data_IF_904756734242
#
_entry.id   IF_904756734242
#
_cell.length_a   1.000
_cell.length_b   1.000
_cell.length_c   1.000
_cell.angle_alpha   90.00
_cell.angle_beta   90.00
_cell.angle_gamma   90.00
#
_symmetry.space_group_name_H-M   'P 1'
#
loop_
_entity.id
_entity.type
_entity.pdbx_description
1 polymer ?
#
# COMPACT_ATOMS: atom_id res chain seq x y z
N UNK A 1 11.35 -13.86 -41.49
CA UNK A 1 12.45 -12.97 -42.10
C UNK A 1 12.47 -13.49 -43.72
N UNK A 2 12.60 -15.35 -43.54
CA UNK A 2 12.69 -15.81 -44.60
C UNK A 2 11.85 -16.03 -45.55
N UNK A 3 10.07 -15.68 -44.95
CA UNK A 3 9.10 -15.80 -45.90
C UNK A 3 8.90 -14.94 -46.64
N UNK A 4 9.79 -13.46 -46.59
CA UNK A 4 9.54 -12.31 -47.07
C UNK A 4 10.46 -12.35 -47.65
N UNK A 5 11.62 -12.96 -47.90
CA UNK A 5 12.31 -13.38 -49.20
C UNK A 5 12.37 -14.20 -49.82
N UNK A 6 11.25 -14.92 -49.53
CA UNK A 6 11.07 -16.06 -50.75
C UNK A 6 9.86 -15.29 -51.27
N UNK A 7 8.78 -14.72 -50.98
CA UNK A 7 8.03 -13.80 -51.46
C UNK A 7 8.69 -12.85 -52.57
N UNK A 8 9.33 -12.29 -52.19
CA UNK A 8 9.92 -10.68 -52.78
C UNK A 8 10.65 -11.83 -54.12
N UNK A 9 11.50 -13.14 -54.15
CA UNK A 9 12.20 -13.76 -55.11
C UNK A 9 11.04 -14.11 -56.02
N UNK A 10 9.94 -14.15 -55.61
CA UNK A 10 8.49 -14.89 -56.91
C UNK A 10 7.98 -13.45 -57.51
N UNK A 11 7.56 -12.82 -56.89
CA UNK A 11 7.92 -11.67 -57.65
C UNK A 11 8.77 -11.04 -58.58
N UNK A 12 10.04 -11.01 -58.12
CA UNK A 12 11.19 -10.71 -58.99
C UNK A 12 11.15 -12.15 -60.32
N UNK A 13 11.03 -13.19 -59.81
CA UNK A 13 11.00 -14.50 -60.96
C UNK A 13 9.76 -14.15 -61.47
N UNK A 14 8.65 -14.07 -61.48
CA UNK A 14 7.20 -13.43 -62.54
C UNK A 14 7.40 -12.34 -63.20
N UNK A 15 8.45 -11.39 -62.59
CA UNK A 15 8.61 -10.14 -63.60
C UNK A 15 9.49 -10.24 -64.47
N UNK A 16 10.37 -10.92 -64.32
CA UNK A 16 11.73 -11.44 -65.37
C UNK A 16 11.72 -12.10 -66.47
N UNK A 17 10.16 -13.31 -65.93
CA UNK A 17 9.40 -13.52 -67.89
C UNK A 17 8.93 -13.14 -68.73
N UNK A 18 8.91 -11.84 -68.01
CA UNK A 18 7.99 -10.77 -68.69
C UNK A 18 9.06 -9.68 -69.67
N UNK A 19 9.70 -9.13 -68.42
CA UNK A 19 10.71 -8.21 -69.35
C UNK A 19 11.90 -8.52 -70.11
N UNK A 20 12.22 -9.68 -69.70
CA UNK A 20 13.45 -10.58 -70.68
C UNK A 20 13.01 -11.85 -71.67
N UNK A 21 11.44 -11.28 -72.11
CA UNK A 21 11.42 -12.30 -73.25
C UNK A 21 11.61 -11.79 -74.60
N UNK A 22 12.46 -12.74 -75.40
CA UNK A 22 13.12 -12.35 -76.53
C UNK A 22 11.55 -12.20 -77.85
N UNK A 23 10.01 -11.78 -77.18
CA UNK A 23 8.88 -12.73 -77.88
C UNK A 23 8.10 -10.41 -78.11
N UNK A 24 8.04 -10.70 -78.93
CA UNK A 24 7.66 -9.10 -79.42
C UNK A 24 5.98 -9.10 -79.22
N UNK A 25 5.65 -8.44 -78.65
CA UNK A 25 3.93 -8.36 -77.90
C UNK A 25 2.90 -7.91 -78.69
N UNK A 26 3.89 -7.03 -79.74
CA UNK A 26 3.03 -6.72 -80.92
C UNK A 26 2.82 -7.77 -82.52
N UNK A 27 3.86 -8.43 -82.56
CA UNK A 27 3.29 -9.36 -83.39
C UNK A 27 2.25 -10.39 -83.67
N UNK A 28 1.66 -9.91 -84.18
CA UNK A 28 0.32 -11.07 -84.64
C UNK A 28 0.52 -12.70 -85.20
N UNK A 29 1.91 -12.99 -85.49
CA UNK A 29 2.67 -14.51 -85.47
C UNK A 29 3.17 -14.95 -84.59
N UNK A 30 3.39 -14.43 -83.20
CA UNK A 30 3.53 -15.06 -81.98
C UNK A 30 2.17 -14.82 -81.03
N UNK A 31 1.18 -13.96 -81.19
CA UNK A 31 0.28 -13.67 -80.29
C UNK A 31 -0.42 -15.66 -79.37
N UNK A 32 -0.81 -16.50 -80.20
CA UNK A 32 -0.61 -17.11 -79.18
C UNK A 32 0.02 -17.83 -78.42
N UNK A 33 1.37 -17.43 -78.58
CA UNK A 33 2.79 -17.73 -77.55
C UNK A 33 2.56 -16.82 -76.14
N UNK A 34 2.46 -15.90 -76.54
CA UNK A 34 2.44 -14.13 -75.78
C UNK A 34 0.64 -14.40 -74.93
N UNK A 35 -0.03 -14.85 -75.21
CA UNK A 35 -1.32 -15.16 -74.62
C UNK A 35 -1.13 -16.75 -74.05
N UNK A 36 0.28 -17.38 -74.07
CA UNK A 36 -0.17 -18.30 -72.88
C UNK A 36 1.10 -18.03 -71.95
N UNK A 37 1.97 -16.63 -72.29
CA UNK A 37 3.08 -16.17 -71.46
C UNK A 37 2.54 -15.63 -70.46
N UNK A 38 1.32 -14.97 -70.90
CA UNK A 38 0.13 -13.99 -69.99
C UNK A 38 -0.69 -14.63 -69.30
N UNK A 39 -0.93 -15.71 -69.67
CA UNK A 39 -1.70 -16.70 -68.96
C UNK A 39 -0.78 -17.37 -67.56
N UNK A 40 0.03 -17.90 -68.02
CA UNK A 40 1.24 -18.33 -66.86
C UNK A 40 0.91 -16.93 -66.00
N UNK A 41 1.83 -15.93 -66.11
CA UNK A 41 1.74 -14.73 -65.36
C UNK A 41 0.74 -14.60 -64.46
N UNK A 42 -0.70 -14.30 -65.17
CA UNK A 42 -1.93 -14.30 -64.14
C UNK A 42 -2.13 -15.20 -63.14
N UNK A 43 -1.65 -16.53 -63.91
CA UNK A 43 -1.68 -17.49 -62.61
C UNK A 43 -1.01 -17.88 -61.64
N UNK A 44 0.35 -17.08 -61.66
CA UNK A 44 1.57 -17.33 -60.68
C UNK A 44 1.06 -15.92 -59.83
N UNK A 45 0.46 -14.86 -60.12
CA UNK A 45 0.20 -13.84 -59.91
C UNK A 45 -1.44 -14.18 -58.49
N UNK A 46 -1.83 -14.70 -59.44
CA UNK A 46 -3.15 -15.28 -58.42
C UNK A 46 -2.94 -16.35 -57.14
N UNK A 47 -1.55 -17.31 -57.67
CA UNK A 47 -1.03 -18.12 -56.68
C UNK A 47 -0.15 -17.69 -55.36
N UNK A 48 0.57 -16.03 -56.23
CA UNK A 48 0.72 -15.19 -55.42
C UNK A 48 0.08 -14.57 -54.09
N UNK A 49 -1.16 -14.18 -54.61
CA UNK A 49 -1.77 -14.06 -53.99
C UNK A 49 -2.69 -14.80 -52.90
N UNK A 50 -3.12 -16.12 -53.05
CA UNK A 50 -3.41 -17.25 -52.23
C UNK A 50 -2.57 -17.31 -51.15
N UNK A 51 -1.42 -17.14 -51.60
CA UNK A 51 -0.33 -17.45 -50.43
C UNK A 51 -0.03 -15.98 -49.42
N UNK A 52 -0.39 -15.17 -50.28
CA UNK A 52 -0.43 -13.64 -49.22
C UNK A 52 -1.53 -13.67 -48.41
N UNK A 53 -2.91 -14.24 -48.81
CA UNK A 53 -3.85 -14.67 -48.15
C UNK A 53 -3.87 -15.25 -46.74
N UNK A 54 -2.78 -16.52 -47.15
CA UNK A 54 -2.72 -17.68 -45.79
C UNK A 54 -2.00 -16.95 -44.97
N UNK A 55 -0.71 -16.37 -45.84
CA UNK A 55 0.24 -15.59 -44.48
C UNK A 55 -0.45 -14.70 -44.02
N UNK A 56 -1.30 -13.85 -44.36
CA UNK A 56 -2.34 -12.80 -43.49
C UNK A 56 -3.04 -13.23 -42.53
N UNK A 57 -3.74 -14.52 -42.98
CA UNK A 57 -4.71 -14.94 -41.83
C UNK A 57 -4.11 -15.94 -41.14
N UNK A 58 -2.69 -16.49 -41.03
CA UNK A 58 -1.80 -16.96 -39.86
C UNK A 58 -1.55 -15.64 -39.20
N UNK A 59 -0.97 -14.91 -39.91
CA UNK A 59 -0.78 -13.38 -38.79
C UNK A 59 -1.69 -13.22 -37.42
N UNK A 60 -3.05 -12.99 -38.59
CA UNK A 60 -4.13 -13.02 -37.56
C UNK A 60 -4.75 -13.91 -36.82
N UNK A 61 -4.34 -15.04 -37.32
CA UNK A 61 -4.72 -16.30 -35.70
C UNK A 61 -3.60 -15.61 -34.58
N UNK A 62 -2.34 -15.85 -35.59
CA UNK A 62 -1.17 -15.96 -34.31
C UNK A 62 -1.43 -14.47 -32.93
N UNK A 63 -2.05 -13.57 -33.67
CA UNK A 63 -1.85 -12.28 -32.88
C UNK A 63 -3.04 -12.50 -31.98
N UNK A 64 -2.35 -13.09 -30.64
CA UNK A 64 -3.80 -13.59 -29.76
C UNK A 64 -4.56 -11.82 -29.08
N UNK A 65 -4.25 -10.92 -29.25
CA UNK A 65 -4.91 -8.97 -29.04
C UNK A 65 -4.96 -8.72 -30.02
N UNK A 66 -6.72 -8.39 -29.93
CA UNK A 66 -7.30 -7.05 -30.81
C UNK A 66 -6.20 -5.71 -31.30
N UNK A 67 -5.21 -5.84 -30.44
CA UNK A 67 -4.33 -4.65 -30.47
C UNK A 67 -3.17 -4.85 -31.55
N UNK A 68 -2.77 -5.89 -31.27
CA UNK A 68 -1.83 -6.42 -33.00
C UNK A 68 -2.22 -6.73 -34.18
N UNK A 69 -3.56 -7.12 -33.85
CA UNK A 69 -4.49 -7.33 -34.81
C UNK A 69 -5.07 -5.56 -35.77
N UNK A 70 -5.00 -5.04 -35.13
CA UNK A 70 -5.35 -3.50 -35.67
C UNK A 70 -4.47 -3.32 -35.91
N UNK A 71 -2.91 -3.02 -35.37
CA UNK A 71 -1.43 -2.71 -36.05
C UNK A 71 -1.49 -3.47 -37.17
N UNK A 72 -1.65 -4.54 -37.48
CA UNK A 72 -1.52 -5.30 -38.67
C UNK A 72 -2.27 -4.90 -40.07
N UNK A 73 -3.44 -4.52 -39.26
CA UNK A 73 -4.74 -4.09 -40.11
C UNK A 73 -4.15 -2.53 -41.27
N UNK A 74 -3.48 -1.64 -40.05
CA UNK A 74 -3.06 -0.50 -40.62
C UNK A 74 -1.86 -0.81 -41.00
N UNK A 75 -1.10 -1.38 -41.13
CA UNK A 75 -0.21 -1.35 -41.48
C UNK A 75 -0.40 -1.98 -43.73
N UNK A 76 -1.60 -2.75 -43.78
CA UNK A 76 -2.27 -2.99 -45.04
C UNK A 76 -2.90 -1.30 -45.70
N UNK A 77 -2.99 -0.31 -44.82
CA UNK A 77 -4.08 1.32 -45.19
C UNK A 77 -2.84 1.68 -46.02
N UNK A 78 -1.68 2.01 -45.76
CA UNK A 78 -0.47 2.48 -46.41
C UNK A 78 -0.18 1.74 -47.57
N UNK A 79 -0.65 0.58 -47.87
CA UNK A 79 0.03 -0.20 -48.98
C UNK A 79 -1.07 -0.56 -50.71
N UNK A 80 -0.62 0.30 -51.62
CA UNK A 80 -1.70 -0.55 -52.63
C UNK A 80 -1.67 -1.90 -52.59
N UNK A 81 -2.25 -2.60 -52.41
CA UNK A 81 -3.03 -4.11 -52.63
C UNK A 81 -4.10 -4.24 -53.42
N UNK A 82 -3.99 -5.44 -54.36
CA UNK A 82 -4.87 -5.87 -54.85
C UNK A 82 -6.01 -6.34 -54.61
N UNK A 83 -7.50 -5.85 -55.29
CA UNK A 83 -8.73 -5.93 -54.72
C UNK A 83 -8.96 -7.18 -54.08
N UNK A 84 -8.30 -8.23 -54.33
CA UNK A 84 -8.47 -9.80 -53.73
C UNK A 84 -8.09 -9.61 -52.21
N UNK A 85 -6.89 -9.07 -52.19
CA UNK A 85 -6.29 -8.81 -50.86
C UNK A 85 -7.08 -8.18 -49.73
N UNK A 86 -7.51 -7.09 -50.58
CA UNK A 86 -8.38 -5.76 -49.49
C UNK A 86 -9.63 -6.73 -49.24
N UNK A 87 -10.29 -7.23 -49.67
CA UNK A 87 -11.08 -7.89 -49.45
C UNK A 87 -11.28 -8.79 -48.56
N UNK A 88 -10.09 -9.62 -48.65
CA UNK A 88 -9.68 -10.12 -47.50
C UNK A 88 -9.52 -9.87 -46.00
N UNK A 89 -8.37 -8.18 -46.32
CA UNK A 89 -8.19 -7.77 -44.96
C UNK A 89 -9.58 -7.29 -44.37
N UNK A 90 -10.47 -6.49 -44.94
CA UNK A 90 -11.57 -6.34 -45.04
C UNK A 90 -13.19 -7.32 -44.10
N UNK A 91 -12.59 -8.56 -44.67
CA UNK A 91 -13.23 -9.48 -44.01
C UNK A 91 -12.43 -9.74 -42.62
N UNK A 92 -10.54 -9.78 -42.52
CA UNK A 92 -10.15 -9.54 -40.98
C UNK A 92 -10.38 -8.85 -40.30
N UNK A 93 -10.75 -7.52 -40.44
CA UNK A 93 -11.54 -6.41 -39.77
C UNK A 93 -12.50 -7.05 -38.91
N UNK A 94 -13.67 -7.82 -39.67
CA UNK A 94 -14.94 -8.48 -39.01
C UNK A 94 -14.19 -9.47 -37.98
N UNK A 95 -13.34 -10.13 -37.98
CA UNK A 95 -12.95 -11.28 -37.39
C UNK A 95 -12.24 -10.60 -36.13
N UNK A 96 -11.44 -9.53 -36.46
CA UNK A 96 -10.66 -8.60 -35.55
C UNK A 96 -12.15 -8.11 -34.27
N UNK A 97 -12.88 -7.41 -35.20
CA UNK A 97 -14.20 -7.19 -33.78
C UNK A 97 -14.95 -8.39 -33.34
N UNK A 98 -15.14 -9.60 -33.80
CA UNK A 98 -15.43 -10.90 -32.95
C UNK A 98 -14.15 -10.99 -32.08
N UNK A 99 -13.10 -11.21 -31.84
CA UNK A 99 -11.95 -10.99 -30.91
C UNK A 99 -12.32 -9.97 -30.01
N UNK A 100 -12.52 -8.80 -30.83
CA UNK A 100 -12.49 -7.66 -29.38
C UNK A 100 -13.56 -8.05 -28.57
N UNK A 101 -15.31 -8.20 -28.97
CA UNK A 101 -16.16 -8.84 -28.38
C UNK A 101 -15.76 -9.77 -27.50
N UNK A 102 -15.15 -11.02 -27.77
CA UNK A 102 -14.83 -11.63 -26.95
C UNK A 102 -13.97 -11.60 -25.52
N UNK A 103 -12.66 -10.61 -26.01
CA UNK A 103 -12.27 -9.60 -24.86
C UNK A 103 -13.05 -9.04 -23.77
N UNK A 104 -13.88 -8.50 -24.26
CA UNK A 104 -14.83 -7.92 -23.59
C UNK A 104 -15.68 -8.48 -22.68
N UNK A 105 -16.19 -9.81 -23.38
CA UNK A 105 -17.10 -10.81 -22.53
C UNK A 105 -16.32 -11.38 -21.32
N UNK A 106 -14.61 -11.67 -21.55
CA UNK A 106 -13.42 -12.28 -20.68
C UNK A 106 -13.05 -11.38 -19.64
N UNK A 107 -13.64 -10.05 -20.12
CA UNK A 107 -13.12 -9.15 -18.77
C UNK A 107 -14.59 -8.71 -17.74
N UNK A 108 -15.68 -8.71 -18.96
CA UNK A 108 -16.97 -9.09 -17.88
C UNK A 108 -17.15 -10.19 -17.04
N UNK A 109 -16.65 -11.28 -17.56
CA UNK A 109 -16.49 -12.69 -16.80
C UNK A 109 -15.61 -12.62 -15.34
N UNK A 110 -14.51 -11.72 -15.73
CA UNK A 110 -13.54 -11.67 -14.70
C UNK A 110 -14.05 -10.49 -13.61
N UNK A 111 -14.62 -9.51 -14.03
CA UNK A 111 -14.97 -8.69 -13.00
C UNK A 111 -16.27 -9.17 -12.29
N UNK A 112 -17.53 -9.89 -12.73
CA UNK A 112 -18.37 -10.71 -12.67
C UNK A 112 -17.85 -11.85 -11.34
N UNK A 113 -16.86 -12.58 -11.53
CA UNK A 113 -15.90 -13.53 -10.83
C UNK A 113 -15.40 -13.05 -9.65
N UNK A 114 -14.99 -11.96 -9.82
CA UNK A 114 -14.11 -10.57 -8.78
C UNK A 114 -14.90 -10.03 -8.28
N UNK A 115 -16.30 -9.80 -8.21
CA UNK A 115 -17.04 -8.42 -8.07
C UNK A 115 -16.81 -8.00 -6.46
N UNK A 116 -17.30 -9.75 -5.62
CA UNK A 116 -17.62 -9.61 -3.95
C UNK A 116 -15.83 -9.45 -3.48
N UNK A 117 -15.13 -9.91 -4.21
CA UNK A 117 -13.30 -9.81 -3.55
C UNK A 117 -12.38 -9.56 -4.58
N UNK A 118 -12.39 -8.37 -4.63
CA UNK A 118 -11.39 -7.75 -6.26
C UNK A 118 -10.02 -7.60 -5.55
N UNK A 119 -9.38 -8.08 -6.69
CA UNK A 119 -7.85 -8.10 -5.87
C UNK A 119 -7.11 -7.18 -5.06
N UNK A 120 -7.14 -7.85 -4.40
CA UNK A 120 -5.82 -6.95 -3.33
C UNK A 120 -4.56 -6.43 -3.85
N UNK A 121 -3.86 -5.32 -4.35
CA UNK A 121 -2.80 -4.75 -4.21
C UNK A 121 -1.83 -4.26 -2.69
N UNK A 122 -0.78 -4.87 -2.60
CA UNK A 122 0.45 -4.79 -1.56
C UNK A 122 -0.23 -3.70 -0.85
N UNK A 123 -0.13 -3.53 0.42
CA UNK A 123 -0.12 -2.09 0.84
C UNK A 123 -0.87 -0.82 0.32
N UNK A 124 -2.12 -1.15 -0.36
CA UNK A 124 -2.88 -0.37 -0.93
C UNK A 124 -4.47 -0.62 0.10
N UNK A 125 -4.81 0.44 0.50
CA UNK A 125 -6.27 0.27 1.51
C UNK A 125 -7.70 -0.56 0.51
N UNK A 126 -8.67 -1.77 0.79
CA UNK A 126 -9.38 -2.51 -0.25
C UNK A 126 -10.30 -1.42 -0.99
N UNK A 127 -10.75 -0.07 -0.63
CA UNK A 127 -11.68 0.64 -1.67
C UNK A 127 -10.74 1.07 -2.45
N UNK A 128 -9.68 1.60 -2.48
CA UNK A 128 -9.04 2.30 -3.43
C UNK A 128 -8.51 1.32 -3.87
N UNK A 129 -7.79 -0.11 -3.79
CA UNK A 129 -7.51 -1.36 -4.39
C UNK A 129 -8.22 -2.24 -5.80
N UNK A 130 -9.89 -1.85 -5.19
CA UNK A 130 -11.26 -2.09 -6.05
C UNK A 130 -11.06 -1.39 -7.24
N UNK A 131 -11.18 0.28 -6.71
CA UNK A 131 -11.71 1.18 -7.34
C UNK A 131 -9.95 1.30 -8.62
N UNK A 132 -9.08 1.44 -8.47
CA UNK A 132 -7.89 0.75 -9.29
C UNK A 132 -7.59 -0.43 -10.61
N UNK A 133 -8.30 -1.33 -9.76
CA UNK A 133 -8.80 -2.82 -10.70
C UNK A 133 -9.78 -2.38 -11.77
N UNK A 134 -10.54 -1.65 -10.94
CA UNK A 134 -12.17 -1.80 -12.37
C UNK A 134 -11.49 -0.67 -13.19
N UNK A 135 -10.83 0.64 -12.76
CA UNK A 135 -9.81 1.31 -13.33
C UNK A 135 -9.04 0.82 -14.73
N UNK A 136 -8.27 -0.33 -14.65
CA UNK A 136 -7.72 -0.75 -15.55
C UNK A 136 -8.63 -1.64 -16.52
N UNK A 137 -9.37 -2.59 -15.39
CA UNK A 137 -10.61 -3.06 -16.79
C UNK A 137 -11.14 -1.76 -17.85
N UNK A 138 -11.29 -0.84 -17.14
CA UNK A 138 -12.20 0.02 -17.75
C UNK A 138 -11.18 0.41 -18.75
N UNK A 139 -9.78 1.06 -18.76
CA UNK A 139 -8.65 1.27 -19.66
C UNK A 139 -8.35 0.12 -20.29
N UNK A 140 -8.46 -1.13 -20.52
CA UNK A 140 -8.76 -1.86 -21.03
C UNK A 140 -9.67 -2.53 -22.46
N UNK A 141 -10.77 -2.42 -21.85
CA UNK A 141 -11.69 -1.88 -23.07
C UNK A 141 -11.98 -1.01 -24.03
N UNK A 142 -11.50 0.60 -23.02
CA UNK A 142 -11.56 1.61 -23.58
C UNK A 142 -10.56 1.94 -24.78
N UNK A 143 -9.59 1.60 -24.54
CA UNK A 143 -8.27 1.67 -25.30
C UNK A 143 -8.15 1.75 -26.70
N UNK A 144 -9.19 0.37 -27.16
CA UNK A 144 -9.71 -0.64 -28.28
C UNK A 144 -10.33 0.30 -28.76
N UNK A 145 -11.47 0.71 -27.81
CA UNK A 145 -12.78 1.16 -28.49
C UNK A 145 -12.46 2.39 -28.80
N UNK A 146 -11.73 3.57 -28.35
CA UNK A 146 -11.55 4.17 -28.97
C UNK A 146 -10.75 4.37 -30.34
N UNK A 147 -9.81 3.67 -30.95
CA UNK A 147 -8.86 3.34 -31.78
C UNK A 147 -9.90 2.70 -33.06
N UNK A 148 -11.01 1.83 -32.76
CA UNK A 148 -11.81 1.16 -33.15
C UNK A 148 -13.25 2.22 -33.95
N UNK A 149 -13.11 3.18 -32.84
CA UNK A 149 -14.57 3.83 -33.20
C UNK A 149 -14.03 4.89 -34.50
N UNK A 150 -13.33 5.27 -35.01
CA UNK A 150 -12.88 5.74 -36.42
C UNK A 150 -13.18 4.92 -37.50
N UNK A 151 -13.44 4.10 -37.54
CA UNK A 151 -13.76 2.86 -38.52
C UNK A 151 -14.51 2.13 -38.37
N UNK A 152 -16.14 2.54 -37.96
CA UNK A 152 -17.20 1.61 -37.32
C UNK A 152 -18.01 2.31 -38.67
N UNK A 153 -18.58 1.18 -39.57
CA UNK A 153 -19.35 1.34 -40.63
C UNK A 153 -20.77 1.14 -40.20
N UNK A 154 -21.09 1.12 -39.04
CA UNK A 154 -22.19 0.61 -38.47
C UNK A 154 -23.14 -0.67 -38.44
N UNK A 155 -22.69 -1.45 -38.95
CA UNK A 155 -22.63 -3.04 -39.63
C UNK A 155 -23.53 -3.58 -38.47
N UNK A 156 -24.14 -4.51 -38.50
CA UNK A 156 -24.54 -5.50 -37.64
C UNK A 156 -23.53 -5.88 -36.32
N UNK A 157 -22.59 -6.11 -36.82
CA UNK A 157 -21.31 -6.48 -35.64
C UNK A 157 -20.84 -5.33 -35.13
N UNK A 158 -20.50 -4.34 -35.67
CA UNK A 158 -20.24 -2.88 -35.19
C UNK A 158 -21.22 -2.40 -33.73
N UNK A 159 -22.56 -2.38 -34.04
CA UNK A 159 -23.74 -2.81 -33.07
C UNK A 159 -23.39 -3.11 -31.63
N UNK A 160 -23.21 -4.72 -32.23
CA UNK A 160 -23.11 -5.39 -30.82
C UNK A 160 -21.96 -4.95 -30.41
N UNK A 161 -20.61 -4.48 -30.53
CA UNK A 161 -19.31 -4.69 -30.13
C UNK A 161 -19.91 -3.13 -29.20
N UNK A 162 -20.69 -2.24 -29.85
CA UNK A 162 -20.86 -0.83 -29.01
C UNK A 162 -21.43 -1.01 -27.88
N UNK A 163 -22.70 -2.36 -28.43
CA UNK A 163 -23.75 -2.05 -26.94
C UNK A 163 -22.82 -2.98 -25.93
N UNK A 164 -22.07 -4.13 -26.10
CA UNK A 164 -21.69 -5.16 -25.39
C UNK A 164 -20.73 -3.92 -24.53
N UNK A 165 -19.80 -3.03 -25.28
CA UNK A 165 -19.06 -1.82 -24.64
C UNK A 165 -19.40 -1.39 -23.83
N UNK A 166 -20.92 -0.14 -24.24
CA UNK A 166 -21.43 0.08 -23.40
C UNK A 166 -22.16 -0.14 -22.05
N UNK A 167 -22.50 -1.63 -22.04
CA UNK A 167 -22.76 -2.19 -20.82
C UNK A 167 -22.21 -2.49 -19.88
N UNK A 168 -20.75 -2.84 -20.34
CA UNK A 168 -19.61 -3.10 -19.76
C UNK A 168 -18.89 -1.98 -18.88
N UNK A 169 -19.10 -1.26 -19.79
CA UNK A 169 -18.69 0.63 -19.15
C UNK A 169 -19.71 0.97 -18.43
N UNK A 170 -20.82 0.94 -18.16
CA UNK A 170 -21.83 1.24 -17.49
C UNK A 170 -21.75 0.58 -16.25
N UNK A 171 -21.78 -0.59 -16.21
CA UNK A 171 -21.93 -1.74 -15.17
C UNK A 171 -20.35 -1.26 -14.12
N UNK A 172 -19.32 -1.62 -14.62
CA UNK A 172 -17.83 -0.63 -14.19
C UNK A 172 -18.10 0.58 -13.46
N UNK A 173 -18.42 1.60 -14.21
CA UNK A 173 -18.90 2.82 -13.63
C UNK A 173 -19.80 2.83 -12.34
N UNK A 174 -20.75 2.49 -12.88
CA UNK A 174 -21.74 1.98 -11.69
C UNK A 174 -21.13 1.33 -10.22
N UNK A 175 -19.97 0.60 -10.43
CA UNK A 175 -19.19 0.13 -9.11
C UNK A 175 -18.26 0.72 -8.54
N UNK A 176 -17.76 1.71 -9.20
CA UNK A 176 -16.80 2.17 -9.11
C UNK A 176 -17.22 3.22 -8.02
N UNK A 177 -18.42 3.88 -8.47
CA UNK A 177 -19.47 4.90 -7.70
C UNK A 177 -20.05 4.34 -6.45
N UNK A 178 -20.26 3.22 -6.52
CA UNK A 178 -20.77 2.47 -5.23
C UNK A 178 -19.85 2.55 -4.39
N UNK A 179 -18.72 1.58 -4.75
CA UNK A 179 -17.90 1.19 -3.72
C UNK A 179 -16.89 2.76 -3.18
N UNK A 180 -17.23 4.19 -4.24
CA UNK A 180 -16.95 5.55 -3.71
C UNK A 180 -17.60 6.09 -2.58
N UNK A 181 -19.31 5.68 -2.69
CA UNK A 181 -19.92 5.91 -1.83
C UNK A 181 -19.91 5.21 -0.91
N UNK A 182 -19.86 4.07 -0.52
CA UNK A 182 -19.66 3.34 0.25
C UNK A 182 -18.44 3.45 1.25
N UNK A 183 -17.23 4.12 0.80
CA UNK A 183 -16.13 4.56 1.47
C UNK A 183 -16.36 5.93 2.19
N UNK A 184 -17.12 6.78 1.54
CA UNK A 184 -17.60 7.56 2.07
C UNK A 184 -17.78 8.16 3.62
N UNK A 185 -18.68 6.90 3.56
CA UNK A 185 -19.56 6.66 4.62
C UNK A 185 -18.56 5.98 6.32
N UNK A 186 -18.22 4.68 5.63
CA UNK A 186 -17.05 4.04 6.20
C UNK A 186 -16.28 4.99 6.80
N UNK A 187 -15.53 5.52 5.73
CA UNK A 187 -14.34 6.63 6.24
C UNK A 187 -14.84 7.80 7.39
N UNK A 188 -15.88 8.23 7.21
CA UNK A 188 -16.90 9.05 8.08
C UNK A 188 -16.89 8.17 9.89
N UNK A 189 -17.51 7.12 9.56
CA UNK A 189 -17.95 6.03 10.76
C UNK A 189 -16.71 5.72 11.56
N UNK A 190 -15.22 5.47 10.88
CA UNK A 190 -14.05 4.98 10.88
C UNK A 190 -13.21 6.10 12.44
N UNK A 191 -13.60 7.87 11.17
CA UNK A 191 -12.80 8.72 11.81
C UNK A 191 -13.90 9.05 12.90
N UNK A 192 -15.28 9.02 13.01
CA UNK A 192 -16.34 9.59 14.37
C UNK A 192 -15.59 8.72 15.37
N UNK A 193 -15.35 7.18 15.29
CA UNK A 193 -15.35 6.37 15.77
C UNK A 193 -13.73 6.39 16.94
N UNK A 194 -12.47 6.81 16.04
CA UNK A 194 -11.52 7.68 16.42
C UNK A 194 -11.47 8.73 16.92
N UNK A 195 -12.04 10.08 16.58
CA UNK A 195 -12.47 10.96 17.65
C UNK A 195 -13.12 10.81 19.17
N UNK A 196 -14.22 9.70 19.19
CA UNK A 196 -14.65 9.20 20.18
C UNK A 196 -14.01 8.48 21.30
N UNK A 197 -13.06 8.20 20.51
CA UNK A 197 -11.91 7.23 21.36
C UNK A 197 -11.32 7.88 22.54
N UNK A 198 -11.03 7.18 23.54
CA UNK A 198 -10.68 7.96 24.87
C UNK A 198 -8.98 8.10 24.59
N UNK A 199 -8.26 8.93 24.90
CA UNK A 199 -7.21 8.91 24.93
C UNK A 199 -6.31 7.75 25.30
N UNK A 200 -6.25 7.47 26.08
CA UNK A 200 -5.47 6.37 27.38
C UNK A 200 -6.39 4.82 27.45
N UNK A 201 -5.73 3.82 27.21
CA UNK A 201 -6.72 2.72 27.84
C UNK A 201 -5.73 1.92 28.57
N UNK A 202 -6.03 1.18 29.78
CA UNK A 202 -5.01 0.36 30.35
C UNK A 202 -5.52 -1.08 29.69
N UNK A 203 -4.03 -1.56 29.98
CA UNK A 203 -3.80 -3.10 29.11
C UNK A 203 -4.34 -4.28 30.51
N UNK A 204 -5.62 -5.42 30.21
CA UNK A 204 -5.38 -6.07 30.75
C UNK A 204 -4.61 -7.40 30.57
N UNK A 205 -3.70 -7.70 31.42
CA UNK A 205 -2.77 -8.57 31.40
C UNK A 205 -3.74 -10.16 31.34
N UNK A 206 -3.68 -10.92 30.62
CA UNK A 206 -4.65 -12.21 31.18
C UNK A 206 -3.94 -13.01 31.37
N UNK A 207 -3.23 -12.74 32.84
CA UNK A 207 -2.19 -13.75 33.53
C UNK A 207 -2.95 -13.14 34.92
N UNK A 208 -4.18 -14.17 35.54
CA UNK A 208 -4.90 -14.19 36.72
C UNK A 208 -3.83 -13.74 37.95
N UNK A 209 -2.96 -13.27 37.93
CA UNK A 209 -1.90 -13.03 39.35
C UNK A 209 -1.95 -11.54 39.76
N UNK A 210 -2.94 -10.92 39.44
CA UNK A 210 -3.16 -9.60 39.96
C UNK A 210 -4.32 -9.51 40.80
N UNK A 211 -4.98 -9.96 41.72
CA UNK A 211 -6.58 -10.30 42.43
C UNK A 211 -6.37 -9.27 43.45
N UNK A 212 -5.27 -8.04 43.47
CA UNK A 212 -5.48 -7.15 44.04
C UNK A 212 -4.80 -5.94 43.48
N UNK A 213 -4.49 -5.54 42.73
CA UNK A 213 -3.79 -4.62 41.87
C UNK A 213 -3.74 -3.33 42.08
N UNK A 214 -2.66 -3.39 43.25
CA UNK A 214 -2.14 -1.81 44.12
C UNK A 214 -2.38 -0.68 42.72
N UNK A 215 -2.84 0.53 43.17
CA UNK A 215 -2.66 1.65 42.04
C UNK A 215 -1.62 1.80 41.63
N UNK A 216 -0.47 1.20 41.79
CA UNK A 216 1.12 1.59 41.55
C UNK A 216 0.90 0.41 40.22
N UNK A 217 0.76 -0.52 40.12
CA UNK A 217 0.16 -2.03 39.44
C UNK A 217 -0.14 -0.83 37.66
N UNK A 218 -1.32 -0.41 38.30
CA UNK A 218 -2.72 0.23 37.60
C UNK A 218 -1.82 1.51 36.58
N UNK A 219 -0.72 1.65 37.36
CA UNK A 219 0.04 3.02 36.60
C UNK A 219 0.75 2.51 35.13
N UNK A 220 1.49 1.22 35.56
CA UNK A 220 2.13 0.62 34.64
C UNK A 220 1.48 0.70 33.31
N UNK A 221 -0.06 -0.26 33.84
CA UNK A 221 -1.02 -0.39 32.73
C UNK A 221 -1.53 0.62 31.62
N UNK A 222 -1.56 1.83 31.47
CA UNK A 222 -1.61 2.91 30.67
C UNK A 222 -0.91 3.18 29.55
N UNK A 223 -1.68 2.81 28.10
CA UNK A 223 -0.89 2.91 26.77
C UNK A 223 -1.67 3.79 25.93
N UNK A 224 -0.91 4.19 25.19
CA UNK A 224 -1.99 5.89 24.24
C UNK A 224 -2.99 4.95 23.93
N UNK A 225 -3.76 5.34 23.61
CA UNK A 225 -5.07 4.52 23.10
C UNK A 225 -5.29 5.55 21.16
N UNK A 226 -4.66 5.07 20.23
CA UNK A 226 -4.32 5.47 19.22
C UNK A 226 -4.38 4.14 18.05
N UNK A 227 -6.00 3.96 17.55
CA UNK A 227 -6.34 3.35 16.44
C UNK A 227 -5.75 3.57 15.49
N UNK A 228 -5.65 2.35 14.71
CA UNK A 228 -4.94 2.24 12.87
C UNK A 228 -5.92 3.38 12.03
N UNK A 229 -7.02 3.27 12.53
CA UNK A 229 -8.11 4.14 11.45
C UNK A 229 -8.16 5.46 10.87
N UNK A 230 -7.36 6.29 11.58
CA UNK A 230 -6.44 7.70 11.42
C UNK A 230 -5.43 7.24 10.28
N UNK A 231 -4.58 6.20 10.49
CA UNK A 231 -3.77 6.25 9.03
C UNK A 231 -4.80 5.58 8.13
N UNK A 232 -5.53 4.38 8.10
CA UNK A 232 -6.01 3.72 7.16
C UNK A 232 -6.70 4.72 6.31
N UNK A 233 -7.42 5.88 6.87
CA UNK A 233 -8.82 6.48 5.91
C UNK A 233 -7.29 8.00 5.80
N UNK A 234 -6.36 8.07 6.08
CA UNK A 234 -5.36 9.03 5.43
C UNK A 234 -5.07 8.84 4.01
N UNK A 235 -4.40 7.32 4.79
CA UNK A 235 -3.71 6.65 3.37
C UNK A 235 -4.95 6.91 1.62
N UNK A 236 -6.30 6.12 2.32
CA UNK A 236 -6.77 6.04 1.09
C UNK A 236 -7.54 7.08 0.44
N UNK A 237 -7.85 8.29 1.56
CA UNK A 237 -8.49 9.65 1.21
C UNK A 237 -7.17 10.18 -0.27
N UNK A 238 -5.60 9.86 0.35
CA UNK A 238 -4.43 10.70 -0.25
C UNK A 238 -4.96 9.29 -2.04
N UNK A 239 -4.79 8.74 -1.52
CA UNK A 239 -4.84 7.68 -2.61
C UNK A 239 -6.07 7.92 -3.53
N UNK A 240 -7.52 8.40 -2.98
CA UNK A 240 -8.82 8.79 -3.92
C UNK A 240 -8.40 9.94 -4.76
N UNK A 241 -7.42 11.27 -3.88
CA UNK A 241 -7.48 12.13 -4.01
C UNK A 241 -6.45 12.22 -5.33
N UNK A 242 -5.63 11.49 -5.44
CA UNK A 242 -4.81 11.54 -6.77
C UNK A 242 -5.25 10.60 -7.72
N UNK A 243 -6.47 9.86 -7.78
CA UNK A 243 -7.37 9.27 -8.64
C UNK A 243 -7.96 10.56 -9.07
N UNK A 244 -8.56 11.43 -8.63
CA UNK A 244 -9.35 12.92 -8.90
C UNK A 244 -11.02 12.64 -8.52
N UNK A 245 -10.97 11.87 -7.09
CA UNK A 245 -12.07 12.21 -6.37
C UNK A 245 -12.36 13.16 -5.02
N UNK A 246 -12.94 13.84 -5.09
CA UNK A 246 -13.39 14.83 -3.78
C UNK A 246 -13.24 14.32 -2.78
N UNK A 247 -12.88 14.26 -1.83
CA UNK A 247 -12.57 14.14 -0.41
C UNK A 247 -13.65 14.52 0.28
N UNK A 248 -14.95 14.30 1.29
CA UNK A 248 -15.32 14.86 2.15
C UNK A 248 -14.78 15.94 2.86
N UNK A 249 -15.52 16.96 3.52
CA UNK A 249 -14.83 18.24 3.91
C UNK A 249 -14.73 17.52 5.51
N UNK A 250 -15.68 16.48 5.89
CA UNK A 250 -15.19 16.15 7.52
C UNK A 250 -14.06 15.42 7.52
N UNK A 251 -13.66 14.35 6.38
CA UNK A 251 -12.36 13.83 6.20
C UNK A 251 -11.28 14.37 5.76
N UNK A 252 -11.44 15.54 5.13
CA UNK A 252 -10.71 16.47 4.85
C UNK A 252 -9.97 17.37 5.73
N UNK A 253 -10.53 17.97 6.91
CA UNK A 253 -10.65 18.80 7.67
C UNK A 253 -9.48 17.39 8.83
N UNK A 254 -10.20 16.92 8.95
CA UNK A 254 -9.27 15.76 10.17
C UNK A 254 -8.10 15.16 9.39
N UNK A 255 -7.72 14.92 8.36
CA UNK A 255 -6.76 14.68 8.16
C UNK A 255 -5.43 16.12 7.66
N UNK A 256 -5.89 17.08 7.71
CA UNK A 256 -5.51 18.36 7.81
C UNK A 256 -4.94 18.34 9.36
N UNK A 257 -5.59 17.91 10.37
CA UNK A 257 -5.02 17.96 11.77
C UNK A 257 -4.45 16.63 11.93
N UNK A 258 -4.18 15.70 11.12
CA UNK A 258 -3.48 14.55 10.96
C UNK A 258 -1.74 14.66 11.84
N UNK A 259 -1.27 15.47 11.59
CA UNK A 259 0.20 15.91 12.27
C UNK A 259 0.27 16.82 13.44
N UNK A 260 -0.76 17.44 14.08
CA UNK A 260 -1.31 17.53 15.49
C UNK A 260 -1.26 16.30 16.24
N UNK A 261 -2.67 15.30 15.86
CA UNK A 261 -2.33 14.25 16.46
C UNK A 261 -1.65 12.91 16.67
N UNK A 262 -0.71 13.30 15.60
CA UNK A 262 0.73 12.32 15.58
C UNK A 262 1.39 13.41 16.89
N UNK A 263 1.65 14.66 16.71
CA UNK A 263 2.06 15.44 18.19
C UNK A 263 1.66 15.09 19.70
N UNK A 264 0.26 15.35 19.44
CA UNK A 264 -0.13 14.62 20.80
C UNK A 264 0.35 12.92 21.22
N UNK A 265 0.13 12.31 20.58
CA UNK A 265 0.12 11.21 20.37
C UNK A 265 1.19 11.10 21.43
N UNK A 266 2.56 11.34 20.37
CA UNK A 266 4.20 11.31 20.66
C UNK A 266 4.46 12.01 22.31
N UNK A 267 4.14 13.31 22.28
CA UNK A 267 3.94 13.61 23.66
C UNK A 267 3.29 12.61 24.67
N UNK A 268 2.12 12.87 25.12
CA UNK A 268 1.35 11.49 25.43
C UNK A 268 2.18 9.67 25.89
N UNK A 269 3.14 9.65 24.60
CA UNK A 269 3.85 8.48 24.82
C UNK A 269 5.12 8.51 25.43
N UNK A 270 5.33 9.95 25.60
CA UNK A 270 6.30 10.45 26.22
C UNK A 270 6.25 10.16 27.44
N UNK A 271 5.75 10.93 27.81
CA UNK A 271 4.97 10.87 29.37
C UNK A 271 4.66 9.56 30.20
N UNK A 272 4.46 8.83 29.58
CA UNK A 272 3.46 7.54 29.75
C UNK A 272 4.88 6.32 29.95
N UNK A 273 6.17 7.12 28.86
CA UNK A 273 7.73 6.09 28.85
C UNK A 273 8.37 6.56 30.20
N UNK A 274 8.14 7.93 30.49
CA UNK A 274 8.99 8.69 31.74
C UNK A 274 8.29 8.26 32.95
N UNK A 275 6.93 7.99 33.23
CA UNK A 275 6.55 7.20 33.90
C UNK A 275 6.85 5.76 34.26
N UNK A 276 6.88 5.42 33.20
CA UNK A 276 7.04 3.66 33.72
C UNK A 276 8.93 3.44 34.13
N UNK A 277 9.32 4.60 33.62
CA UNK A 277 10.93 4.28 33.92
C UNK A 277 11.22 4.97 35.27
N UNK A 278 10.31 5.81 35.46
CA UNK A 278 10.02 6.48 37.40
C UNK A 278 9.98 4.94 38.14
N UNK A 279 8.73 4.23 37.52
CA UNK A 279 8.30 3.20 38.73
C UNK A 279 8.74 2.18 38.76
N UNK A 280 9.55 1.88 37.13
CA UNK A 280 10.44 0.27 37.13
C UNK A 280 12.03 0.89 38.05
N UNK A 281 12.32 1.61 38.85
CA UNK A 281 13.18 1.92 39.59
C UNK A 281 13.23 1.59 41.33
N UNK A 282 11.57 1.40 41.63
CA UNK A 282 11.03 2.03 42.83
C UNK A 282 11.58 0.08 43.28
N UNK A 283 11.79 0.14 44.84
CA UNK A 283 11.43 -0.87 45.89
C UNK A 283 10.43 -1.28 46.31
N UNK A 284 9.96 -2.35 46.62
CA UNK A 284 8.34 -2.73 47.38
C UNK A 284 7.96 -1.57 48.84
N UNK A 285 9.09 -1.43 49.58
CA UNK A 285 9.16 -0.52 50.65
C UNK A 285 8.57 1.09 50.33
N UNK A 286 9.49 1.68 49.11
CA UNK A 286 9.55 2.62 48.80
C UNK A 286 8.22 3.06 47.95
N UNK A 287 7.18 1.86 47.55
CA UNK A 287 6.14 2.27 47.02
C UNK A 287 4.55 2.38 48.08
N UNK A 288 5.08 1.90 49.09
CA UNK A 288 4.23 1.88 50.35
C UNK A 288 4.36 3.37 50.92
N UNK A 289 5.49 4.31 50.48
CA UNK A 289 5.53 5.61 50.79
C UNK A 289 4.49 6.78 50.14
N UNK A 290 4.83 6.20 48.47
CA UNK A 290 4.32 6.50 47.40
C UNK A 290 2.67 6.27 47.30
N UNK A 291 2.28 6.00 47.87
CA UNK A 291 0.29 5.65 47.56
C UNK A 291 -0.21 6.30 47.69
N UNK A 292 0.15 7.86 48.08
CA UNK A 292 -0.70 9.87 48.32
C UNK A 292 -0.57 10.23 46.57
N UNK A 293 1.09 10.23 46.62
CA UNK A 293 1.11 10.44 44.79
C UNK A 293 0.85 9.94 43.76
N UNK A 294 0.87 8.29 43.97
CA UNK A 294 0.60 7.57 43.14
C UNK A 294 -0.96 7.74 42.91
N UNK A 295 -1.50 7.80 43.52
CA UNK A 295 -3.09 8.41 43.77
C UNK A 295 -3.59 9.36 43.06
N UNK A 296 -3.03 10.54 43.28
CA UNK A 296 -3.06 11.72 42.54
C UNK A 296 -2.73 11.75 41.37
N UNK A 297 -1.38 10.94 40.32
CA UNK A 297 -1.05 10.61 39.45
C UNK A 297 -2.26 9.97 38.63
N UNK A 298 -2.32 8.54 39.37
CA UNK A 298 -3.62 7.92 38.52
C UNK A 298 -4.94 8.61 38.75
N UNK A 299 -5.63 9.37 39.34
CA UNK A 299 -6.48 10.20 39.31
C UNK A 299 -6.74 10.98 38.10
N UNK A 300 -5.21 11.83 37.62
CA UNK A 300 -5.27 12.58 36.27
C UNK A 300 -5.28 11.81 34.75
N UNK A 301 -4.33 10.77 35.65
CA UNK A 301 -4.77 9.93 34.02
C UNK A 301 -6.08 9.17 33.58
N UNK A 302 -6.75 9.10 34.76
CA UNK A 302 -8.43 8.98 34.87
C UNK A 302 -8.90 9.45 34.33
N UNK A 303 -8.80 10.98 34.20
CA UNK A 303 -9.51 11.78 33.05
C UNK A 303 -8.81 11.44 31.79
N UNK A 304 -7.74 10.91 31.28
CA UNK A 304 -7.44 10.84 30.12
C UNK A 304 -7.76 9.11 29.62
N UNK A 305 -8.01 8.78 30.60
CA UNK A 305 -8.91 7.45 30.12
C UNK A 305 -10.91 7.45 30.04
N UNK A 306 -11.14 8.01 30.84
CA UNK A 306 -12.54 8.14 31.13
C UNK A 306 -13.59 9.45 30.03
N UNK A 307 -12.63 10.40 30.19
CA UNK A 307 -13.31 12.37 29.58
C UNK A 307 -12.54 12.31 28.83
N UNK A 308 -11.43 12.30 28.32
CA UNK A 308 -11.02 12.80 27.01
C UNK A 308 -10.79 11.99 25.93
N UNK A 309 -11.58 12.80 24.88
CA UNK A 309 -11.72 12.00 23.46
C UNK A 309 -10.49 12.51 22.89
N UNK A 310 -10.30 11.82 21.64
CA UNK A 310 -9.27 12.23 20.53
C UNK A 310 -10.00 13.90 20.00
N UNK A 311 -11.27 13.89 20.34
CA UNK A 311 -12.34 15.03 19.61
C UNK A 311 -12.18 16.41 20.67
N UNK A 312 -11.74 16.04 21.78
CA UNK A 312 -11.28 17.20 22.69
C UNK A 312 -10.45 18.20 22.63
N UNK A 313 -10.98 19.36 22.45
CA UNK A 313 -10.19 20.58 22.83
C UNK A 313 -8.94 20.28 23.62
N UNK A 314 -9.11 20.02 25.16
CA UNK A 314 -8.91 19.95 26.41
C UNK A 314 -7.46 18.88 25.99
N UNK A 315 -7.13 18.54 25.17
CA UNK A 315 -5.78 17.30 25.05
C UNK A 315 -4.65 17.98 25.60
N UNK A 316 -4.60 19.36 25.11
CA UNK A 316 -2.81 19.94 25.01
C UNK A 316 -3.08 20.48 27.03
N UNK A 317 -4.38 21.17 27.43
CA UNK A 317 -3.97 21.09 28.79
C UNK A 317 -4.14 19.82 29.65
N UNK A 318 -4.62 19.04 28.98
CA UNK A 318 -4.26 17.04 29.92
C UNK A 318 -2.92 16.92 29.57
N UNK A 319 -2.20 17.24 28.32
CA UNK A 319 -0.75 16.87 28.72
C UNK A 319 0.09 17.99 29.23
N UNK A 320 -0.32 18.98 29.57
CA UNK A 320 0.54 19.83 30.57
C UNK A 320 0.07 19.55 31.79
N UNK A 321 -1.15 18.91 32.44
CA UNK A 321 -1.83 18.42 34.10
C UNK A 321 -0.72 17.14 34.16
N UNK A 322 -0.63 16.12 32.60
CA UNK A 322 -0.49 14.81 33.47
C UNK A 322 1.00 14.94 33.75
N UNK A 323 2.26 16.09 32.47
CA UNK A 323 3.37 16.11 32.62
C UNK A 323 3.55 17.01 34.08
N UNK A 324 2.95 17.69 34.55
CA UNK A 324 3.22 18.57 35.86
C UNK A 324 3.08 17.36 37.17
N UNK A 325 1.91 16.19 37.07
CA UNK A 325 1.78 15.33 37.90
C UNK A 325 2.79 14.21 37.60
N UNK A 326 3.13 13.61 36.61
CA UNK A 326 4.70 13.31 36.22
C UNK A 326 5.99 13.59 37.01
N UNK A 327 6.50 15.25 36.92
CA UNK A 327 7.52 16.00 37.79
C UNK A 327 7.10 16.02 38.77
N UNK A 328 5.93 15.96 39.30
CA UNK A 328 5.75 16.04 40.87
C UNK A 328 6.18 14.78 41.53
N UNK A 329 5.42 13.80 40.72
CA UNK A 329 6.09 12.35 41.59
C UNK A 329 7.17 11.85 41.25
N UNK A 330 8.09 12.40 40.08
CA UNK A 330 9.37 12.49 39.68
C UNK A 330 10.26 12.91 40.87
N UNK A 331 9.82 14.24 41.51
CA UNK A 331 10.70 15.03 42.08
C UNK A 331 10.63 14.18 43.74
N UNK A 332 9.41 13.96 44.33
CA UNK A 332 9.16 13.00 45.13
C UNK A 332 10.06 11.29 45.71
N UNK A 333 10.20 10.80 44.34
CA UNK A 333 10.88 9.46 43.79
C UNK A 333 12.34 9.90 44.23
N UNK A 334 12.91 10.92 43.28
CA UNK A 334 14.13 11.35 43.75
C UNK A 334 14.65 11.82 45.06
N UNK A 335 13.35 12.37 45.82
CA UNK A 335 13.68 12.43 47.06
C UNK A 335 14.09 11.32 48.02
N UNK A 336 12.86 10.47 47.85
CA UNK A 336 13.20 9.11 48.74
C UNK A 336 14.40 8.39 48.37
N UNK A 337 15.24 8.51 46.58
CA UNK A 337 16.23 7.74 46.62
C UNK A 337 17.56 8.28 47.42
N UNK A 338 17.41 10.15 47.25
CA UNK A 338 18.47 10.37 48.13
C UNK A 338 18.19 10.00 49.83
N UNK A 339 17.47 9.72 50.59
CA UNK A 339 17.35 9.77 51.70
C UNK A 339 17.69 8.40 51.63
N UNK A 340 16.92 7.53 51.00
CA UNK A 340 17.74 5.91 50.99
C UNK A 340 19.23 5.68 51.11
N UNK A 341 19.78 6.35 49.94
CA UNK A 341 21.18 6.74 50.04
C UNK A 341 21.83 7.17 50.98
N UNK A 342 21.60 8.02 51.00
CA UNK A 342 22.04 9.07 52.69
C UNK A 342 21.79 7.58 54.22
N UNK A 343 20.37 7.14 54.16
CA UNK A 343 20.55 5.91 55.46
C UNK A 343 21.59 4.65 54.59
N UNK A 344 21.59 4.37 53.56
CA UNK A 344 23.00 3.51 53.13
C UNK A 344 24.22 4.04 53.65
N UNK A 345 24.20 5.36 53.32
CA UNK A 345 25.94 5.83 53.40
C UNK A 345 26.30 5.57 55.37
N UNK A 346 25.16 6.29 56.13
CA UNK A 346 25.39 6.04 57.18
C UNK A 346 25.43 4.93 58.03
N UNK A 347 24.94 3.93 57.89
CA UNK A 347 24.42 2.48 58.26
C UNK A 347 25.66 1.90 57.40
N UNK A 348 26.87 2.12 56.63
CA UNK A 348 27.64 1.78 56.12
C UNK A 348 29.18 2.52 57.11
N UNK A 349 28.66 3.57 57.36
CA UNK A 349 29.75 4.29 58.12
C UNK A 349 29.84 3.61 59.77
N UNK A 350 28.44 3.62 60.24
CA UNK A 350 28.58 2.72 61.67
C UNK A 350 28.78 1.22 61.61
N UNK A 351 28.67 0.59 60.09
CA UNK A 351 29.15 -1.19 60.46
C UNK A 351 31.00 -0.87 60.13
N UNK A 352 31.66 0.23 59.61
CA UNK A 352 33.11 0.31 59.57
C UNK A 352 33.69 1.27 60.76
N UNK A 353 32.46 1.73 61.59
CA UNK A 353 33.09 2.60 63.29
C UNK A 353 33.65 1.40 63.71
N UNK A 354 35.40 1.13 64.23
CA UNK A 354 35.55 0.59 65.26
C UNK A 354 34.83 0.90 66.75
N UNK A 355 34.03 0.32 67.23
CA UNK A 355 33.56 1.00 68.70
C UNK A 355 34.19 0.73 69.46
N UNK A 356 35.44 -0.34 69.59
CA UNK A 356 37.02 -0.56 70.72
C UNK A 356 37.85 0.44 70.26
N UNK A 357 37.93 1.81 70.67
CA UNK A 357 39.23 2.55 70.37
C UNK A 357 40.16 1.72 71.88
N UNK A 358 40.82 0.32 71.37
CA UNK A 358 41.90 -0.34 72.30
C UNK A 358 42.99 0.74 72.40
N UNK A 359 43.15 1.54 73.85
CA UNK A 359 44.06 2.15 74.00
C UNK A 359 45.75 1.45 73.57
N UNK A 360 46.71 1.54 72.98
CA UNK A 360 48.08 0.74 73.09
C UNK A 360 48.67 1.12 74.03
N UNK A 361 48.69 0.30 74.85
CA UNK A 361 49.07 0.13 76.06
C UNK A 361 50.63 0.04 75.49
N UNK A 362 51.45 0.75 75.68
CA UNK A 362 52.84 0.80 75.50
C UNK A 362 53.34 2.45 75.27
N UNK A 363 53.30 2.61 76.53
CA UNK A 363 54.68 3.50 76.76
C UNK A 363 54.20 4.67 77.95
N UNK A 364 54.40 3.93 79.24
CA UNK A 364 55.12 4.56 80.43
C UNK A 364 54.77 3.37 81.17
N UNK A 365 55.61 2.70 81.19
CA UNK A 365 55.92 1.80 82.92
C UNK A 365 57.37 2.36 83.67
N UNK A 366 57.13 3.05 84.73
CA UNK A 366 58.25 3.72 85.38
C UNK A 366 59.01 2.80 85.98
N UNK A 367 60.84 2.89 85.71
CA UNK A 367 61.28 1.92 86.16
C UNK A 367 61.62 1.96 87.95
N UNK A 368 61.77 0.93 88.17
CA UNK A 368 61.68 0.58 89.56
C UNK A 368 63.01 0.19 89.65
N UNK A 369 63.69 0.82 90.77
CA UNK A 369 64.96 0.73 91.22
C UNK A 369 65.65 -0.69 92.08
N UNK A 370 66.59 -1.99 91.41
CA UNK A 370 66.41 -2.64 92.43
C UNK A 370 67.84 -2.42 93.70
N UNK A 371 67.11 -2.58 94.66
CA UNK A 371 68.08 -2.37 95.96
C UNK A 371 68.61 -3.24 96.58
N UNK A 372 70.25 -4.16 95.68
CA UNK A 372 70.79 -4.83 96.26
C UNK A 372 71.08 -4.90 97.90
N UNK A 373 70.85 -5.23 98.56
CA UNK A 373 70.40 -5.78 100.05
C UNK A 373 72.21 -7.28 99.82
N UNK A 374 73.00 -7.00 100.85
CA UNK A 374 74.22 -7.77 101.10
C UNK A 374 74.25 -8.76 101.74
N UNK A 375 74.84 -10.24 101.08
CA UNK A 375 75.43 -10.89 102.62
C UNK A 375 76.71 -11.80 101.73
N UNK A 376 78.12 -11.27 101.70
CA UNK A 376 79.01 -12.48 102.29
C UNK A 376 80.51 -11.64 102.87
#
# INVERSE_FOLDING_TARGET
>A
MKVLSVLQNQIFGMTTVIQYSDIDAFDSKVKPEWDRIIRIFFRDVKNFEDQMKQYIGKMFQSTLSWENAYILARSFDKVTVSPSIREFILKSRTDMLKQFIIEISETENQFLAQEREPPLLHAVPETASAILWVRDLLIKISKPMSKIRDFLSMDSKDKEALTRFKKTEKMLAAYKKEKYEAWKVIAHDKLNKFLQTHVLKKFQPQSSKFVNTTRFEEALLYKVNFPTQLEEVSVEAKLLEALGYEIPSFVKNIILQENSFYQQRNKIKLILEELSDSLSDLKREEISTLEIPIENLCSVLDLGRNQIQWESTDIPDFIKKSKQAVDIFRGFVNRIKNIVQEIDKKVKSLSTCDLFQFMKIGDSVPSCEVRKGSMS
#
